data_IF_656047615727
#
_entry.id   IF_656047615727
#
_cell.length_a   1.000
_cell.length_b   1.000
_cell.length_c   1.000
_cell.angle_alpha   90.00
_cell.angle_beta   90.00
_cell.angle_gamma   90.00
#
_symmetry.space_group_name_H-M   'P 1'
#
loop_
_entity.id
_entity.type
_entity.pdbx_description
1 polymer ?
#
# COMPACT_ATOMS: atom_id res chain seq x y z
N UNK A 1 -3.68 -12.58 -18.31
CA UNK A 1 -3.41 -11.35 -18.03
C UNK A 1 -2.74 -10.68 -17.23
N UNK A 2 -1.30 -10.03 -17.71
CA UNK A 2 -0.36 -9.44 -16.78
C UNK A 2 -0.43 -8.11 -16.49
N UNK A 3 -0.34 -8.05 -14.67
CA UNK A 3 -0.36 -6.72 -14.18
C UNK A 3 0.75 -6.17 -13.76
N UNK A 4 1.36 -4.82 -13.70
CA UNK A 4 2.28 -4.60 -13.17
C UNK A 4 1.52 -3.81 -11.88
N UNK A 5 2.78 -4.01 -10.99
CA UNK A 5 2.82 -3.32 -9.58
C UNK A 5 3.92 -2.62 -9.54
N UNK A 6 3.43 -1.26 -8.80
CA UNK A 6 4.25 -0.32 -8.61
C UNK A 6 4.05 0.39 -7.11
N UNK A 7 4.92 -0.39 -6.51
CA UNK A 7 4.88 0.18 -4.70
C UNK A 7 5.51 1.27 -4.35
N UNK A 8 5.38 2.33 -4.34
CA UNK A 8 5.70 3.75 -3.59
C UNK A 8 5.09 3.68 -2.20
N UNK A 9 6.36 4.27 -1.71
CA UNK A 9 5.90 4.50 0.00
C UNK A 9 7.62 5.92 0.47
N UNK A 10 6.99 6.25 1.77
CA UNK A 10 7.96 7.38 2.51
C UNK A 10 8.29 8.27 1.52
N UNK A 11 7.04 9.25 0.32
CA UNK A 11 7.75 9.75 -0.23
C UNK A 11 7.89 11.24 0.43
N UNK A 12 7.56 11.42 1.63
CA UNK A 12 7.58 12.98 2.14
C UNK A 12 7.76 13.93 1.11
N UNK A 13 6.90 14.07 0.40
CA UNK A 13 6.79 15.26 -0.41
C UNK A 13 6.37 16.65 0.54
N UNK A 14 7.39 17.40 0.26
CA UNK A 14 7.41 19.12 0.82
C UNK A 14 7.83 20.05 0.14
N UNK A 15 8.73 19.80 -1.15
CA UNK A 15 9.27 21.18 -1.99
C UNK A 15 8.01 21.46 -3.20
N UNK A 16 8.02 22.75 -3.49
CA UNK A 16 7.36 23.36 -4.45
C UNK A 16 8.08 23.34 -5.77
N UNK A 17 9.37 23.02 -5.45
CA UNK A 17 10.09 22.57 -7.12
C UNK A 17 9.95 20.87 -7.54
N UNK A 18 9.14 20.47 -6.55
CA UNK A 18 8.14 19.33 -7.11
C UNK A 18 9.38 17.83 -7.06
N UNK A 19 8.65 17.12 -8.06
CA UNK A 19 9.40 15.98 -7.65
C UNK A 19 10.52 16.52 -9.27
N UNK A 20 11.58 15.56 -9.47
CA UNK A 20 12.77 16.02 -10.22
C UNK A 20 12.32 14.72 -11.86
N UNK A 21 12.03 15.56 -12.95
CA UNK A 21 11.66 15.08 -13.81
C UNK A 21 12.15 13.78 -14.31
N UNK A 22 13.81 13.55 -14.14
CA UNK A 22 14.34 12.71 -14.37
C UNK A 22 14.45 11.50 -13.61
N UNK A 23 13.65 11.56 -12.55
CA UNK A 23 12.74 10.95 -11.57
C UNK A 23 11.85 9.66 -11.83
N UNK A 24 10.86 10.62 -12.65
CA UNK A 24 9.58 10.45 -13.11
C UNK A 24 10.18 9.59 -14.31
N UNK A 25 10.92 9.34 -15.37
CA UNK A 25 11.06 8.90 -16.34
C UNK A 25 11.90 8.01 -15.96
N UNK A 26 12.49 7.65 -14.88
CA UNK A 26 13.73 6.25 -14.79
C UNK A 26 12.57 5.43 -14.00
N UNK A 27 11.54 5.88 -13.36
CA UNK A 27 10.37 4.81 -12.52
C UNK A 27 9.81 4.57 -13.92
N UNK A 28 9.21 5.67 -15.27
CA UNK A 28 9.11 4.38 -16.12
C UNK A 28 9.91 3.86 -16.47
N UNK A 29 11.08 3.88 -16.87
CA UNK A 29 11.90 3.11 -17.77
C UNK A 29 12.51 1.39 -17.04
N UNK A 30 11.88 1.70 -15.62
CA UNK A 30 12.37 0.67 -14.95
C UNK A 30 11.22 -0.45 -15.15
N UNK A 31 10.19 -0.33 -15.45
CA UNK A 31 8.96 -1.14 -15.59
C UNK A 31 9.04 -1.86 -16.77
N UNK A 32 9.98 -1.55 -17.43
CA UNK A 32 10.38 -2.41 -18.87
C UNK A 32 11.01 -3.56 -18.56
N UNK A 33 11.59 -4.05 -17.84
CA UNK A 33 11.94 -5.64 -17.21
C UNK A 33 10.75 -6.37 -17.45
N UNK A 34 9.40 -5.54 -17.32
CA UNK A 34 8.06 -6.64 -16.95
C UNK A 34 7.55 -6.97 -18.33
N UNK A 35 8.23 -6.10 -19.46
CA UNK A 35 7.06 -5.76 -20.75
C UNK A 35 6.66 -7.27 -21.28
N UNK A 36 5.96 -7.91 -21.92
CA UNK A 36 4.52 -6.64 -22.02
C UNK A 36 3.76 -6.93 -20.50
N UNK A 37 3.07 -6.14 -20.07
CA UNK A 37 1.57 -6.09 -18.89
C UNK A 37 0.68 -5.56 -19.95
N UNK A 38 -0.40 -5.93 -18.89
CA UNK A 38 -1.65 -5.00 -20.07
C UNK A 38 -2.38 -4.29 -18.87
N UNK A 39 -1.96 -4.53 -17.82
CA UNK A 39 -2.73 -3.34 -16.90
C UNK A 39 -1.24 -2.89 -15.71
N UNK A 40 -1.68 -1.73 -14.85
CA UNK A 40 -0.54 -1.12 -13.79
C UNK A 40 -1.95 -1.22 -12.81
N UNK A 41 -1.39 -1.21 -11.39
CA UNK A 41 -1.71 -0.69 -10.12
C UNK A 41 -0.39 -0.02 -9.57
N UNK A 42 -0.67 1.51 -9.40
CA UNK A 42 0.17 2.30 -8.58
C UNK A 42 0.13 2.14 -6.92
N UNK A 43 0.48 1.90 -6.26
CA UNK A 43 0.59 1.84 -4.73
C UNK A 43 1.26 2.91 -4.17
N UNK A 44 0.69 4.19 -3.46
CA UNK A 44 1.28 4.50 -2.28
C UNK A 44 1.03 4.43 -1.36
N UNK A 45 1.80 3.64 -0.07
CA UNK A 45 1.73 3.07 1.29
C UNK A 45 1.64 3.76 2.88
N UNK A 46 1.42 5.24 1.81
CA UNK A 46 1.42 5.81 3.14
C UNK A 46 2.70 6.97 2.79
N UNK A 47 2.68 8.29 3.89
CA UNK A 47 3.51 9.42 3.92
C UNK A 47 3.77 10.00 2.58
N UNK A 48 2.45 10.07 1.85
CA UNK A 48 2.76 10.88 0.71
C UNK A 48 3.65 12.09 0.45
N UNK A 49 3.11 12.63 1.64
CA UNK A 49 3.71 14.31 2.13
C UNK A 49 4.23 14.48 3.32
N UNK A 50 4.86 15.24 3.75
CA UNK A 50 5.84 15.30 4.81
C UNK A 50 4.94 15.93 6.04
N UNK A 51 4.34 16.45 5.72
CA UNK A 51 3.27 16.89 7.14
C UNK A 51 2.25 17.31 6.86
N UNK A 52 1.34 16.86 6.00
CA UNK A 52 -0.33 16.55 5.89
C UNK A 52 -0.77 18.06 5.37
N UNK A 53 -0.02 19.10 4.83
CA UNK A 53 -0.45 20.04 4.15
C UNK A 53 -1.21 20.42 2.97
N UNK A 54 -2.04 21.10 2.62
CA UNK A 54 -2.19 21.10 0.80
C UNK A 54 -1.81 21.53 0.17
N UNK A 55 -0.78 22.50 0.37
CA UNK A 55 0.38 22.86 -0.72
C UNK A 55 0.86 21.51 -1.40
N UNK A 56 1.37 20.63 -0.16
CA UNK A 56 2.05 19.26 -0.38
C UNK A 56 1.59 18.48 -0.94
N UNK A 57 -0.27 18.24 -1.39
CA UNK A 57 -0.62 17.29 -2.12
C UNK A 57 -0.86 18.19 -3.22
N UNK A 58 -0.31 19.28 -3.44
CA UNK A 58 -0.43 19.83 -4.98
C UNK A 58 1.04 18.86 -5.66
N UNK A 59 2.22 19.01 -4.87
CA UNK A 59 2.85 17.96 -5.64
C UNK A 59 2.94 16.73 -6.10
N UNK A 60 2.07 16.06 -4.71
CA UNK A 60 1.77 14.65 -5.70
C UNK A 60 0.65 14.25 -6.67
N UNK A 61 -0.04 15.68 -6.43
CA UNK A 61 -0.98 15.87 -8.07
C UNK A 61 -0.61 15.72 -9.36
N UNK A 62 0.83 16.53 -9.63
CA UNK A 62 1.84 16.97 -10.34
C UNK A 62 2.46 15.66 -10.61
N UNK A 63 3.07 15.15 -9.72
CA UNK A 63 3.81 14.30 -9.99
C UNK A 63 2.54 12.63 -10.81
N UNK A 64 1.65 12.32 -10.00
CA UNK A 64 0.18 11.84 -10.76
C UNK A 64 -0.08 12.02 -12.42
N UNK A 65 -0.18 13.24 -12.40
CA UNK A 65 -0.30 13.83 -13.92
C UNK A 65 0.89 13.77 -14.86
N UNK A 66 2.13 13.75 -14.43
CA UNK A 66 3.54 13.48 -15.16
C UNK A 66 3.45 11.94 -15.36
N UNK A 67 3.31 11.30 -14.11
CA UNK A 67 3.65 9.57 -14.59
C UNK A 67 2.66 8.61 -15.36
N UNK A 68 1.58 9.13 -14.83
CA UNK A 68 0.33 7.89 -15.85
C UNK A 68 0.38 8.35 -17.05
N UNK A 69 0.19 9.17 -18.13
CA UNK A 69 0.27 9.95 -19.21
C UNK A 69 1.63 9.01 -19.58
N UNK A 70 3.02 8.88 -19.22
CA UNK A 70 3.98 8.31 -19.94
C UNK A 70 3.97 7.09 -19.76
N UNK A 71 3.20 6.30 -18.86
CA UNK A 71 3.03 4.85 -18.48
C UNK A 71 2.00 4.84 -19.78
N UNK A 72 0.75 5.29 -20.22
CA UNK A 72 0.05 5.44 -20.94
C UNK A 72 0.85 5.11 -22.27
N UNK A 73 1.47 6.07 -22.27
CA UNK A 73 2.28 6.36 -23.88
C UNK A 73 2.86 5.33 -24.06
N UNK A 74 4.18 4.87 -23.26
CA UNK A 74 5.21 3.98 -23.23
C UNK A 74 4.85 2.47 -23.30
N UNK A 75 4.12 2.25 -22.53
CA UNK A 75 3.62 0.57 -22.52
C UNK A 75 1.81 0.46 -22.70
N UNK A 76 1.74 1.31 -23.77
CA UNK A 76 0.32 1.58 -24.60
C UNK A 76 -0.47 1.05 -23.81
N UNK A 77 -0.62 1.54 -22.28
CA UNK A 77 -1.93 0.59 -21.89
C UNK A 77 -3.09 1.95 -21.87
N UNK A 78 -4.25 1.23 -21.71
CA UNK A 78 -5.70 1.62 -22.04
C UNK A 78 -5.38 2.28 -20.57
N UNK A 79 -6.03 3.83 -20.56
CA UNK A 79 -6.30 4.41 -19.07
C UNK A 79 -7.21 3.77 -18.31
N UNK A 80 -8.10 2.92 -18.47
CA UNK A 80 -8.86 1.94 -17.53
C UNK A 80 -8.13 1.01 -16.68
N UNK A 81 -7.08 0.47 -17.57
CA UNK A 81 -6.41 -0.49 -17.09
C UNK A 81 -4.82 -0.09 -15.82
N UNK A 82 -4.86 1.33 -15.56
CA UNK A 82 -3.88 2.45 -14.74
C UNK A 82 -5.35 2.63 -13.28
N UNK A 83 -4.50 1.87 -12.40
CA UNK A 83 -5.48 1.96 -10.95
C UNK A 83 -4.52 3.06 -10.01
N UNK A 84 -5.01 3.40 -9.38
CA UNK A 84 -3.96 4.27 -8.27
C UNK A 84 -4.61 4.12 -6.87
N UNK A 85 -3.77 3.52 -6.28
CA UNK A 85 -4.02 3.33 -4.61
C UNK A 85 -3.24 3.69 -3.46
N UNK A 86 -3.72 4.83 -2.62
CA UNK A 86 -3.19 5.42 -1.87
C UNK A 86 -3.60 5.21 -0.39
N UNK A 87 -3.13 4.92 0.88
CA UNK A 87 -3.47 5.01 1.98
C UNK A 87 -2.46 6.20 2.73
N UNK A 88 -3.23 7.00 3.78
CA UNK A 88 -2.46 7.68 4.76
C UNK A 88 -1.24 7.31 5.35
N UNK A 89 -0.18 7.65 5.67
CA UNK A 89 0.82 7.72 6.79
C UNK A 89 0.49 8.37 8.24
N UNK A 90 1.70 8.39 8.89
CA UNK A 90 1.19 9.52 10.19
C UNK A 90 1.87 11.03 9.40
N UNK A 91 2.84 11.04 8.54
CA UNK A 91 2.89 12.44 7.60
C UNK A 91 1.61 12.92 7.44
N UNK A 92 0.82 12.01 7.00
CA UNK A 92 -0.16 12.90 5.77
C UNK A 92 -1.24 13.72 6.87
N UNK A 93 -1.10 13.39 8.30
CA UNK A 93 -1.88 14.35 9.05
C UNK A 93 -1.51 15.80 9.56
N UNK A 94 -2.47 16.48 9.45
CA UNK A 94 -1.82 18.19 10.05
C UNK A 94 -1.92 18.27 11.36
N UNK A 95 -1.03 18.04 11.55
CA UNK A 95 -0.95 18.57 13.05
C UNK A 95 -0.37 20.19 13.13
N UNK A 96 -0.51 20.95 12.12
CA UNK A 96 -0.86 22.57 12.57
C UNK A 96 -1.76 22.83 13.70
N UNK A 97 -1.37 23.46 14.64
CA UNK A 97 -2.17 24.16 15.96
C UNK A 97 -2.79 23.12 16.76
N UNK A 98 -2.41 21.59 16.52
CA UNK A 98 -2.94 20.36 17.84
C UNK A 98 -1.28 20.25 18.25
N UNK A 99 -0.96 19.65 18.89
CA UNK A 99 0.29 19.14 20.48
C UNK A 99 -0.47 17.48 19.74
N UNK A 100 0.41 17.08 19.25
CA UNK A 100 0.33 15.12 19.65
C UNK A 100 0.33 14.84 20.98
N UNK A 101 -0.25 13.98 21.24
CA UNK A 101 -0.22 13.41 22.26
C UNK A 101 0.78 12.28 22.49
N UNK A 102 1.21 12.37 23.62
CA UNK A 102 2.10 11.27 24.07
C UNK A 102 1.76 9.59 24.22
N UNK A 103 2.82 8.52 24.07
CA UNK A 103 2.25 7.64 24.28
C UNK A 103 1.88 6.99 25.11
N UNK A 104 2.25 7.44 26.55
CA UNK A 104 1.93 7.12 27.76
C UNK A 104 0.04 7.71 27.34
N UNK A 105 -0.25 9.07 27.78
CA UNK A 105 -1.26 9.27 27.54
C UNK A 105 -2.05 8.27 26.38
N UNK A 106 -1.85 8.04 25.92
CA UNK A 106 -2.70 7.38 24.67
C UNK A 106 -3.16 6.04 24.91
N UNK A 107 -1.36 5.15 25.89
CA UNK A 107 -2.15 3.80 26.51
C UNK A 107 -3.00 3.80 27.80
N UNK A 108 -3.03 5.36 28.44
CA UNK A 108 -4.44 5.12 29.37
C UNK A 108 -5.61 5.15 28.74
N UNK A 109 -6.03 5.41 27.68
CA UNK A 109 -7.40 5.62 27.10
C UNK A 109 -7.52 4.60 27.12
N UNK A 110 -9.15 4.63 27.74
CA UNK A 110 -10.31 3.31 28.01
C UNK A 110 -11.05 3.91 26.51
N UNK A 111 -11.83 2.91 25.83
CA UNK A 111 -12.40 2.89 24.15
C UNK A 111 -13.08 3.76 23.90
N UNK A 112 -14.31 4.73 24.62
CA UNK A 112 -14.75 5.77 24.70
C UNK A 112 -13.88 7.10 24.26
N UNK A 113 -12.79 6.88 24.83
CA UNK A 113 -11.49 7.86 25.01
C UNK A 113 -10.68 8.03 23.23
N UNK A 114 -10.66 6.60 23.55
CA UNK A 114 -9.83 6.02 21.89
C UNK A 114 -10.85 6.50 20.64
N UNK A 115 -12.12 6.71 20.77
CA UNK A 115 -13.12 6.98 19.61
C UNK A 115 -13.48 7.89 19.48
N UNK A 116 -13.22 8.85 20.96
CA UNK A 116 -13.05 10.55 20.69
C UNK A 116 -11.99 10.82 20.11
N UNK A 117 -10.57 10.38 20.03
CA UNK A 117 -9.64 10.75 19.86
C UNK A 117 -9.11 10.64 18.27
N UNK A 118 -9.82 9.23 17.94
CA UNK A 118 -9.92 8.73 16.55
C UNK A 118 -10.18 9.87 15.72
N UNK A 119 -11.71 10.22 16.29
CA UNK A 119 -12.73 11.24 15.59
C UNK A 119 -11.87 12.92 15.14
N UNK A 120 -11.30 12.73 16.26
CA UNK A 120 -10.18 14.64 15.97
C UNK A 120 -9.17 13.78 15.24
N UNK A 121 -8.34 13.11 15.01
CA UNK A 121 -7.42 12.88 14.44
C UNK A 121 -7.35 12.69 12.94
N UNK A 122 -9.01 11.98 12.62
CA UNK A 122 -9.50 12.11 11.16
C UNK A 122 -9.84 13.51 10.67
N UNK A 123 -10.40 14.44 11.56
CA UNK A 123 -10.28 15.73 11.22
C UNK A 123 -8.87 16.32 11.11
N UNK A 124 -7.97 15.59 11.64
CA UNK A 124 -6.92 16.34 10.75
C UNK A 124 -6.23 16.19 9.88
N UNK A 125 -7.00 15.05 8.87
CA UNK A 125 -6.55 14.10 7.89
C UNK A 125 -7.57 14.62 6.76
N UNK A 126 -8.37 16.13 6.83
CA UNK A 126 -9.33 16.96 5.83
C UNK A 126 -8.34 16.92 4.28
N UNK A 127 -7.14 17.24 4.18
CA UNK A 127 -6.07 17.76 2.96
C UNK A 127 -5.79 16.42 2.65
N UNK A 128 -5.85 15.51 2.95
CA UNK A 128 -5.51 14.09 2.63
C UNK A 128 -7.05 13.47 1.97
N UNK A 129 -7.73 13.53 2.60
CA UNK A 129 -9.08 12.72 2.15
C UNK A 129 -9.32 13.88 0.85
N UNK A 130 -9.46 15.27 1.22
CA UNK A 130 -9.65 16.11 0.21
C UNK A 130 -8.92 15.84 -1.58
N UNK A 131 -7.51 15.57 -1.06
CA UNK A 131 -6.83 15.03 -2.13
C UNK A 131 -7.38 13.57 -2.54
N UNK A 132 -7.70 12.88 -1.75
CA UNK A 132 -7.85 11.44 -2.67
C UNK A 132 -9.33 11.34 -3.08
N UNK A 133 -10.47 11.87 -2.77
CA UNK A 133 -11.73 12.29 -3.38
C UNK A 133 -11.17 12.88 -5.12
N UNK A 134 -10.40 14.54 -4.83
CA UNK A 134 -10.44 14.75 -5.97
C UNK A 134 -9.20 14.34 -7.34
N UNK A 135 -8.49 12.77 -6.93
CA UNK A 135 -7.79 12.33 -7.75
C UNK A 135 -8.24 10.85 -7.65
N UNK A 136 -9.52 10.18 -7.59
CA UNK A 136 -9.98 8.98 -7.69
C UNK A 136 -9.14 7.91 -7.10
N UNK A 137 -8.13 8.47 -5.68
CA UNK A 137 -7.72 7.75 -5.09
C UNK A 137 -8.05 6.80 -3.89
N UNK A 138 -9.86 7.06 -3.58
CA UNK A 138 -10.66 5.95 -3.13
C UNK A 138 -11.20 6.06 -1.40
N UNK A 139 -10.52 6.95 -0.96
CA UNK A 139 -11.03 7.43 0.70
C UNK A 139 -11.91 8.32 0.30
N UNK A 140 -13.07 8.61 0.60
CA UNK A 140 -14.23 9.15 0.50
C UNK A 140 -13.63 10.69 1.78
N UNK A 141 -13.82 11.67 1.83
CA UNK A 141 -13.61 13.12 2.19
C UNK A 141 -14.85 13.03 3.29
N UNK A 142 -16.23 12.90 3.60
CA UNK A 142 -17.00 13.19 4.38
C UNK A 142 -17.76 11.43 4.03
N UNK A 143 -17.97 11.33 5.15
CA UNK A 143 -18.70 10.32 5.60
C UNK A 143 -19.62 10.64 6.81
N UNK A 144 -20.87 10.13 6.91
CA UNK A 144 -21.80 10.40 8.30
C UNK A 144 -21.34 9.30 9.54
N UNK A 145 -20.34 7.81 8.53
CA UNK A 145 -19.92 6.72 9.09
C UNK A 145 -18.80 6.73 9.16
N UNK A 146 -17.97 7.24 10.57
CA UNK A 146 -16.06 7.47 10.78
C UNK A 146 -15.38 6.02 9.81
N UNK A 147 -16.00 4.98 10.24
CA UNK A 147 -15.39 3.86 9.60
C UNK A 147 -14.49 4.10 7.92
N UNK A 148 -15.61 4.44 7.08
CA UNK A 148 -15.31 4.44 5.94
C UNK A 148 -14.07 5.26 5.73
N UNK A 149 -13.70 6.30 6.96
CA UNK A 149 -12.31 6.68 6.67
C UNK A 149 -11.22 5.81 7.25
N UNK A 150 -11.55 4.90 7.82
CA UNK A 150 -10.59 3.88 8.20
C UNK A 150 -10.20 2.51 7.79
N UNK A 151 -11.21 2.08 6.74
CA UNK A 151 -11.33 1.31 5.82
C UNK A 151 -12.38 1.48 4.55
N UNK A 152 -11.52 1.43 3.30
CA UNK A 152 -12.34 1.16 2.47
C UNK A 152 -12.34 -0.18 1.40
N UNK A 153 -12.80 -1.17 0.93
CA UNK A 153 -13.28 -1.88 -0.22
C UNK A 153 -13.71 -1.43 -1.12
N UNK A 154 -12.53 -1.67 -2.06
CA UNK A 154 -12.61 -1.26 -3.35
C UNK A 154 -12.34 -2.55 -4.44
N UNK A 155 -13.44 -2.93 -5.84
CA UNK A 155 -13.05 -3.43 -6.71
C UNK A 155 -12.68 -2.67 -7.63
N UNK A 156 -11.52 -2.89 -8.31
CA UNK A 156 -10.52 -2.46 -9.38
C UNK A 156 -11.02 -3.56 -10.56
N UNK A 157 -11.42 -2.79 -11.82
CA UNK A 157 -12.39 -3.59 -13.13
C UNK A 157 -10.85 -3.84 -13.72
N UNK A 158 -10.84 -4.64 -14.70
CA UNK A 158 -9.52 -4.74 -16.06
C UNK A 158 -10.55 -4.67 -17.03
N UNK A 159 -9.95 -4.21 -18.58
CA UNK A 159 -11.09 -4.55 -19.24
C UNK A 159 -11.09 -5.96 -19.78
N UNK A 160 -10.49 -7.05 -19.54
CA UNK A 160 -10.18 -8.17 -19.63
C UNK A 160 -11.34 -9.04 -18.86
N UNK A 161 -12.13 -8.12 -17.86
CA UNK A 161 -12.98 -8.93 -16.68
C UNK A 161 -12.23 -8.86 -15.12
N UNK A 162 -11.26 -9.48 -15.66
CA UNK A 162 -10.32 -9.48 -14.04
C UNK A 162 -10.50 -8.42 -13.09
N UNK A 163 -10.85 -8.94 -11.79
CA UNK A 163 -11.28 -7.99 -10.69
C UNK A 163 -10.44 -8.20 -9.56
N UNK A 164 -9.47 -7.47 -9.09
CA UNK A 164 -8.92 -7.29 -7.92
C UNK A 164 -9.43 -6.39 -6.45
N UNK A 165 -10.12 -6.57 -5.93
CA UNK A 165 -10.33 -6.03 -4.58
C UNK A 165 -9.30 -5.89 -3.60
N UNK A 166 -8.97 -4.05 -3.57
CA UNK A 166 -7.95 -3.44 -2.95
C UNK A 166 -9.14 -3.64 -1.37
N UNK A 167 -8.40 -3.31 -0.23
CA UNK A 167 -8.75 -3.11 1.05
C UNK A 167 -7.37 -2.12 1.38
N UNK A 168 -7.97 -0.55 1.24
CA UNK A 168 -7.36 0.36 1.95
C UNK A 168 -7.65 0.37 3.32
N UNK A 169 -6.45 0.74 4.55
CA UNK A 169 -6.19 1.07 5.47
C UNK A 169 -5.76 2.26 5.79
N UNK A 170 -6.83 3.17 6.66
CA UNK A 170 -5.73 3.90 7.26
C UNK A 170 -5.85 3.91 8.45
N UNK A 171 -4.09 3.24 8.61
CA UNK A 171 -3.63 3.43 10.30
C UNK A 171 -2.66 4.93 11.05
N UNK A 172 -2.98 5.78 10.03
CA UNK A 172 -2.32 6.81 10.81
C UNK A 172 -2.97 7.75 11.72
N UNK A 173 -4.43 7.35 11.92
CA UNK A 173 -4.50 7.68 13.38
C UNK A 173 -3.87 6.99 14.60
N UNK A 174 -3.69 7.55 16.03
CA UNK A 174 -3.17 7.12 16.89
C UNK A 174 -1.12 7.39 17.25
N UNK A 175 -0.59 8.07 15.46
CA UNK A 175 0.94 8.13 15.72
C UNK A 175 1.07 8.66 16.75
N UNK A 176 2.44 8.70 17.07
CA UNK A 176 3.11 9.15 18.00
C UNK A 176 4.58 9.26 18.18
N UNK A 177 5.42 10.01 18.67
CA UNK A 177 6.80 9.31 18.84
C UNK A 177 7.11 8.35 19.14
N UNK A 178 6.54 7.83 19.50
CA UNK A 178 6.85 6.06 20.42
C UNK A 178 5.03 5.52 20.20
N UNK A 179 4.56 5.06 18.92
CA UNK A 179 3.45 4.90 19.05
C UNK A 179 3.77 2.81 18.44
N UNK A 180 4.60 2.38 18.63
CA UNK A 180 4.89 0.61 18.72
C UNK A 180 4.09 0.14 20.15
N UNK A 181 2.85 -0.91 19.55
CA UNK A 181 1.49 -1.37 19.97
C UNK A 181 0.34 -0.43 20.27
N UNK A 182 0.50 0.86 19.43
CA UNK A 182 -0.62 1.72 19.77
C UNK A 182 -2.22 1.73 18.86
N UNK A 183 -1.25 1.06 17.91
CA UNK A 183 -2.58 1.40 16.52
C UNK A 183 -3.91 0.87 17.09
N UNK A 184 -4.63 1.56 16.78
CA UNK A 184 -6.07 1.22 16.86
C UNK A 184 -7.34 1.30 15.49
N UNK A 185 -8.20 0.15 15.34
CA UNK A 185 -9.17 0.16 14.40
C UNK A 185 -10.51 -0.39 15.36
N UNK A 186 -11.80 0.38 15.47
CA UNK A 186 -12.90 0.16 16.30
C UNK A 186 -13.20 -1.52 15.44
N UNK A 187 -14.22 -2.32 16.32
CA UNK A 187 -14.26 -3.27 15.56
C UNK A 187 -15.41 -3.37 14.43
N UNK A 188 -16.16 -2.49 13.98
CA UNK A 188 -16.60 -2.25 12.83
C UNK A 188 -16.21 -2.19 11.89
N UNK A 189 -14.72 -1.62 11.75
CA UNK A 189 -13.73 -1.59 10.53
C UNK A 189 -12.95 -2.81 10.73
N UNK A 190 -12.75 -3.61 11.92
CA UNK A 190 -12.02 -4.81 11.55
C UNK A 190 -13.18 -5.68 11.01
N UNK A 191 -14.09 -6.01 11.04
CA UNK A 191 -15.10 -6.42 10.71
C UNK A 191 -15.80 -6.47 8.99
N UNK A 192 -15.18 -5.00 8.91
CA UNK A 192 -15.71 -4.41 7.22
C UNK A 192 -14.55 -5.48 7.00
N UNK A 193 -13.34 -5.52 6.69
CA UNK A 193 -11.80 -5.95 6.22
C UNK A 193 -12.36 -7.71 5.78
N UNK A 194 -13.10 -8.69 7.16
CA UNK A 194 -13.48 -9.55 7.36
C UNK A 194 -14.17 -10.51 6.19
N UNK A 195 -15.25 -8.87 5.52
CA UNK A 195 -16.01 -9.60 4.70
C UNK A 195 -16.25 -10.81 3.92
N UNK A 196 -16.86 -11.04 2.65
CA UNK A 196 -16.32 -12.47 1.81
C UNK A 196 -15.98 -11.15 0.59
N UNK A 197 -15.02 -11.38 -0.22
CA UNK A 197 -14.73 -10.76 -1.88
C UNK A 197 -15.45 -11.89 -2.88
N UNK A 198 -15.90 -11.18 -3.87
CA UNK A 198 -16.21 -11.21 -4.91
C UNK A 198 -15.25 -11.18 -6.21
N UNK A 199 -14.17 -10.67 -5.68
CA UNK A 199 -12.86 -10.49 -6.52
C UNK A 199 -12.52 -11.48 -7.31
N UNK A 200 -11.40 -11.83 -8.11
CA UNK A 200 -10.42 -13.31 -8.55
C UNK A 200 -9.30 -12.82 -7.76
N UNK A 201 -8.75 -11.38 -7.09
CA UNK A 201 -7.51 -11.72 -6.32
C UNK A 201 -8.24 -10.69 -5.07
N UNK A 202 -7.61 -10.65 -4.42
CA UNK A 202 -7.62 -9.86 -3.24
C UNK A 202 -6.34 -9.05 -2.17
N UNK A 203 -6.05 -7.63 -1.89
CA UNK A 203 -4.72 -7.12 -1.60
C UNK A 203 -5.48 -6.54 -0.53
N UNK A 204 -4.32 -6.24 0.62
CA UNK A 204 -4.43 -4.81 1.17
C UNK A 204 -3.01 -3.82 1.13
N UNK A 205 -3.44 -2.86 1.47
CA UNK A 205 -3.04 -1.52 1.56
C UNK A 205 -2.98 -0.65 3.15
N UNK A 206 -1.55 -0.50 3.59
CA UNK A 206 -1.94 0.27 5.04
C UNK A 206 -0.27 0.51 5.25
N UNK A 207 -0.13 1.61 5.78
CA UNK A 207 0.80 1.92 6.18
C UNK A 207 1.82 1.71 7.41
N UNK A 208 1.22 1.70 8.46
CA UNK A 208 1.29 0.87 9.60
C UNK A 208 1.70 -0.82 9.40
N UNK A 209 2.22 -1.45 9.97
CA UNK A 209 1.87 -2.85 9.81
C UNK A 209 1.26 -3.24 10.74
N UNK A 210 0.34 -4.58 10.97
CA UNK A 210 -0.40 -5.54 12.01
C UNK A 210 0.94 -4.96 13.50
N UNK A 211 2.01 -5.12 13.55
CA UNK A 211 2.59 -5.27 14.55
C UNK A 211 3.16 -3.94 15.33
N UNK A 212 1.97 -2.85 14.26
CA UNK A 212 2.26 -1.36 15.34
C UNK A 212 0.86 -1.51 16.30
N UNK A 213 0.13 -2.24 15.95
CA UNK A 213 -1.21 -2.10 16.97
C UNK A 213 -1.09 -2.78 17.92
N UNK A 214 -2.13 -2.81 18.72
CA UNK A 214 -2.44 -3.57 20.25
C UNK A 214 -2.15 -4.89 20.47
N UNK A 215 -2.18 -5.61 20.78
CA UNK A 215 -1.64 -7.07 20.86
C UNK A 215 -2.50 -8.21 20.46
N UNK A 216 -3.87 -7.53 20.92
CA UNK A 216 -4.77 -8.30 20.62
C UNK A 216 -5.47 -8.07 19.64
N UNK A 217 -5.67 -6.86 19.10
CA UNK A 217 -5.81 -6.56 17.42
C UNK A 217 -5.07 -6.83 16.20
N UNK A 218 -3.49 -7.24 16.45
CA UNK A 218 -2.70 -7.56 15.90
C UNK A 218 -3.16 -8.98 15.20
N UNK A 219 -3.20 -9.82 16.46
CA UNK A 219 -3.45 -11.30 16.07
C UNK A 219 -4.62 -11.18 15.15
N UNK A 220 -5.46 -10.44 15.24
CA UNK A 220 -7.12 -10.56 14.64
C UNK A 220 -6.55 -9.98 13.10
N UNK A 221 -5.98 -8.70 12.83
CA UNK A 221 -5.68 -8.37 11.89
C UNK A 221 -5.25 -9.19 10.90
N UNK A 222 -4.01 -9.45 11.64
CA UNK A 222 -3.14 -10.72 11.06
C UNK A 222 -3.30 -12.01 10.19
N UNK A 223 -4.63 -12.32 11.30
CA UNK A 223 -5.50 -13.46 10.92
C UNK A 223 -6.55 -13.29 9.36
N UNK A 224 -7.00 -12.44 9.86
CA UNK A 224 -8.15 -11.71 8.93
C UNK A 224 -7.20 -11.43 6.93
N UNK A 225 -6.28 -10.40 7.32
CA UNK A 225 -5.17 -10.45 6.06
C UNK A 225 -4.73 -11.75 5.67
N UNK A 226 -4.39 -12.59 6.37
CA UNK A 226 -3.69 -13.79 5.92
C UNK A 226 -4.82 -14.63 5.31
N UNK A 227 -6.46 -14.81 5.85
CA UNK A 227 -7.46 -15.21 5.12
C UNK A 227 -8.01 -14.69 3.78
N UNK A 228 -7.71 -13.34 3.68
CA UNK A 228 -8.62 -12.53 3.16
C UNK A 228 -7.80 -12.04 1.77
N UNK A 229 -6.52 -11.86 2.06
CA UNK A 229 -5.27 -11.33 0.83
C UNK A 229 -4.17 -12.11 0.33
N UNK A 230 -3.64 -12.10 -0.68
CA UNK A 230 -2.88 -13.12 -0.91
C UNK A 230 -1.27 -12.02 -1.12
N UNK A 231 -1.55 -10.65 -0.90
CA UNK A 231 -0.81 -9.75 -0.88
C UNK A 231 -1.32 -8.48 -0.21
N UNK A 232 -0.22 -7.96 1.10
CA UNK A 232 0.00 -6.43 1.41
C UNK A 232 0.64 -6.04 1.35
N UNK A 233 0.96 -4.63 1.41
CA UNK A 233 1.55 -3.58 0.84
C UNK A 233 1.87 -2.81 2.35
N UNK A 234 3.00 -2.60 2.54
CA UNK A 234 3.41 -1.56 4.16
C UNK A 234 3.89 -0.59 3.74
N UNK A 235 4.27 0.68 4.73
CA UNK A 235 5.08 1.33 4.65
C UNK A 235 5.89 1.50 5.81
N UNK A 236 5.93 2.90 6.57
CA UNK A 236 6.56 3.88 7.63
C UNK A 236 7.97 3.35 7.97
N UNK A 237 8.70 1.90 7.84
CA UNK A 237 9.88 1.40 8.57
C UNK A 237 10.91 1.96 7.66
N UNK A 238 11.08 2.41 6.40
CA UNK A 238 11.43 3.07 5.20
C UNK A 238 12.80 1.36 5.24
N UNK A 239 12.19 0.65 5.47
CA UNK A 239 13.23 -0.73 5.52
C UNK A 239 12.48 -1.41 4.27
N UNK A 240 12.91 -1.22 3.56
CA UNK A 240 12.16 -2.54 2.18
C UNK A 240 12.28 -3.83 2.37
N UNK A 241 11.35 -4.91 2.27
CA UNK A 241 11.45 -6.10 3.18
C UNK A 241 10.44 -6.65 2.07
N UNK A 242 10.52 -8.28 1.93
CA UNK A 242 9.30 -8.88 1.73
C UNK A 242 9.20 -10.61 2.54
N UNK A 243 8.09 -10.82 2.96
CA UNK A 243 7.84 -12.04 3.82
C UNK A 243 6.91 -12.29 2.96
N UNK A 244 6.91 -14.08 2.77
CA UNK A 244 6.02 -14.87 2.80
C UNK A 244 5.74 -15.90 3.21
N UNK A 245 4.20 -16.00 3.73
CA UNK A 245 3.97 -16.59 5.19
C UNK A 245 2.60 -17.12 4.77
N UNK A 246 3.29 -18.24 5.30
CA UNK A 246 2.38 -19.75 5.45
C UNK A 246 2.15 -20.12 6.83
N UNK A 247 0.74 -19.74 7.29
CA UNK A 247 -0.24 -20.42 8.57
C UNK A 247 -0.07 -22.03 8.58
N UNK A 248 -0.67 -22.42 9.71
CA UNK A 248 -0.75 -23.85 10.18
C UNK A 248 -2.21 -24.26 9.67
N UNK A 249 -3.06 -22.92 9.21
CA UNK A 249 -4.17 -23.64 8.49
C UNK A 249 -4.27 -23.43 7.08
N UNK A 250 -3.39 -23.42 6.56
CA UNK A 250 -3.03 -23.28 5.04
C UNK A 250 -2.73 -21.95 4.43
N UNK A 251 -3.47 -21.14 4.73
CA UNK A 251 -3.51 -19.69 4.57
C UNK A 251 -2.09 -19.15 4.29
N UNK A 252 -1.92 -18.57 3.28
CA UNK A 252 -0.65 -17.85 2.77
C UNK A 252 -0.95 -16.30 2.12
N UNK A 253 0.33 -15.88 2.98
CA UNK A 253 -0.10 -14.06 2.32
C UNK A 253 1.61 -13.64 2.34
N UNK A 254 1.82 -12.81 0.88
CA UNK A 254 3.06 -12.22 0.66
C UNK A 254 3.12 -10.54 1.36
N UNK A 255 3.80 -10.43 2.57
CA UNK A 255 3.95 -9.14 2.97
C UNK A 255 4.76 -8.24 2.70
N UNK A 256 4.87 -6.88 2.06
CA UNK A 256 5.31 -6.59 1.43
C UNK A 256 5.82 -4.84 2.54
N UNK A 257 7.10 -4.71 2.74
CA UNK A 257 7.25 -3.27 2.94
C UNK A 257 7.93 -2.55 2.17
N UNK A 258 7.25 -1.56 2.15
CA UNK A 258 8.01 -0.45 0.91
C UNK A 258 8.92 0.31 1.97
N UNK A 259 10.05 0.77 0.88
CA UNK A 259 10.97 1.59 1.18
C UNK A 259 11.07 3.20 1.30
N UNK A 260 11.82 3.67 1.65
CA UNK A 260 11.41 5.47 1.37
C UNK A 260 12.02 5.85 -0.30
N UNK A 261 10.94 6.65 -0.55
CA UNK A 261 11.03 6.87 -1.87
C UNK A 261 11.49 8.78 -2.10
N UNK A 262 12.39 8.66 -2.05
CA UNK A 262 12.54 10.26 -1.67
C UNK A 262 12.44 11.00 -3.24
N UNK A 263 12.14 12.12 -3.50
CA UNK A 263 12.29 13.09 -4.44
C UNK A 263 13.23 13.64 -4.99
N UNK A 264 14.91 13.67 -4.18
CA UNK A 264 15.85 14.32 -4.24
C UNK A 264 16.47 13.32 -5.58
N UNK A 265 17.13 14.35 -6.17
CA UNK A 265 18.24 13.43 -7.15
C UNK A 265 19.36 13.33 -6.61
N UNK A 266 19.64 13.56 -5.41
CA UNK A 266 21.09 13.37 -4.52
C UNK A 266 20.53 12.44 -3.03
N UNK A 267 19.67 11.64 -3.46
CA UNK A 267 19.23 10.84 -2.00
C UNK A 267 20.48 10.07 -1.39
N UNK A 268 19.94 10.17 0.18
CA UNK A 268 21.06 8.99 0.59
C UNK A 268 20.23 7.53 0.58
N UNK A 269 19.05 7.65 0.49
CA UNK A 269 18.30 6.35 0.10
C UNK A 269 17.28 6.91 -0.76
N UNK A 270 16.57 6.07 -1.79
CA UNK A 270 15.42 5.97 -2.84
C UNK A 270 15.33 4.78 -3.32
N UNK A 271 14.45 4.15 -2.59
CA UNK A 271 14.16 2.47 -3.06
C UNK A 271 12.38 2.36 -3.53
N UNK A 272 12.17 1.35 -3.93
CA UNK A 272 10.59 1.18 -4.51
C UNK A 272 10.82 -0.44 -5.45
N UNK A 273 9.24 -0.91 -4.94
CA UNK A 273 9.40 -2.12 -5.26
C UNK A 273 8.74 -2.02 -6.44
N UNK A 274 8.64 -2.92 -7.62
CA UNK A 274 7.88 -3.16 -8.73
C UNK A 274 7.90 -4.45 -9.01
N UNK A 275 6.66 -5.18 -9.28
CA UNK A 275 5.91 -6.62 -9.71
C UNK A 275 5.72 -6.76 -10.82
N UNK A 276 5.54 -7.71 -11.35
CA UNK A 276 4.51 -8.29 -12.20
C UNK A 276 3.90 -9.76 -11.71
N UNK A 277 2.71 -9.55 -11.81
CA UNK A 277 1.53 -10.95 -11.59
C UNK A 277 1.03 -11.29 -13.26
N UNK A 278 1.23 -12.39 -12.90
CA UNK A 278 0.16 -13.37 -14.04
C UNK A 278 -0.97 -13.94 -13.63
N UNK A 279 -2.11 -13.76 -13.88
CA UNK A 279 -3.10 -13.98 -13.59
C UNK A 279 -3.69 -14.98 -13.28
N UNK A 280 -2.94 -16.06 -14.64
CA UNK A 280 -3.24 -17.58 -15.17
C UNK A 280 -2.59 -18.37 -14.50
N UNK A 281 -1.17 -18.39 -14.53
CA UNK A 281 0.26 -18.61 -13.26
C UNK A 281 -0.04 -18.35 -12.25
N UNK A 282 -0.82 -17.28 -11.97
CA UNK A 282 -0.43 -16.79 -10.50
C UNK A 282 0.79 -16.46 -9.95
N UNK A 283 2.16 -16.36 -10.72
CA UNK A 283 2.82 -16.07 -10.60
C UNK A 283 2.95 -14.47 -9.84
N UNK A 284 3.77 -13.78 -9.23
CA UNK A 284 4.43 -12.71 -8.74
C UNK A 284 5.48 -12.55 -8.78
N UNK A 285 6.16 -12.32 -9.94
CA UNK A 285 7.91 -11.96 -10.11
C UNK A 285 8.26 -10.45 -9.17
N UNK A 286 9.05 -10.37 -8.44
CA UNK A 286 8.96 -9.00 -7.51
C UNK A 286 10.43 -8.12 -7.59
N UNK A 287 10.65 -7.28 -8.08
CA UNK A 287 11.96 -6.54 -8.11
C UNK A 287 12.11 -5.20 -6.90
N UNK A 288 12.95 -5.26 -6.10
CA UNK A 288 13.46 -3.83 -5.80
C UNK A 288 14.79 -3.18 -6.60
N UNK A 289 14.00 -1.52 -6.69
CA UNK A 289 14.77 -0.91 -7.67
C UNK A 289 15.69 -0.31 -6.30
N UNK A 290 16.38 0.33 -6.71
CA UNK A 290 17.43 1.56 -5.91
C UNK A 290 17.79 2.88 -7.20
N UNK A 291 17.92 3.73 -6.45
CA UNK A 291 18.31 4.92 -7.06
C UNK A 291 19.91 4.83 -7.40
N UNK A 292 20.50 4.86 -8.41
CA UNK A 292 21.59 5.21 -9.40
C UNK A 292 22.26 5.88 -9.35
N UNK A 293 23.16 7.47 -8.87
CA UNK A 293 23.12 8.50 -8.84
C UNK A 293 24.12 8.84 -10.48
N UNK A 294 24.81 7.75 -10.47
CA UNK A 294 25.99 7.86 -11.63
C UNK A 294 25.25 7.20 -12.79
N UNK A 295 24.13 6.86 -12.57
CA UNK A 295 23.33 6.55 -14.13
C UNK A 295 22.29 7.68 -14.45
N UNK A 296 21.74 7.96 -13.22
CA UNK A 296 20.39 8.30 -13.35
C UNK A 296 19.57 7.92 -13.36
N UNK A 297 19.28 6.68 -13.14
CA UNK A 297 18.66 5.52 -13.44
C UNK A 297 18.29 4.78 -12.06
N UNK A 298 17.33 3.83 -11.74
CA UNK A 298 16.40 3.29 -10.86
C UNK A 298 17.37 1.88 -11.61
N UNK A 299 17.64 1.25 -10.77
CA UNK A 299 18.35 -0.09 -11.08
C UNK A 299 17.87 -1.49 -9.81
N UNK A 300 17.19 -2.56 -11.20
CA UNK A 300 16.75 -3.49 -10.03
C UNK A 300 17.88 -4.26 -9.46
N UNK A 301 17.81 -4.45 -7.78
CA UNK A 301 19.20 -5.04 -7.03
C UNK A 301 18.86 -6.49 -6.95
N UNK A 302 17.41 -6.85 -6.75
CA UNK A 302 16.99 -8.29 -6.81
C UNK A 302 15.62 -8.09 -7.45
N UNK A 303 15.08 -9.53 -7.66
CA UNK A 303 14.14 -10.35 -8.54
C UNK A 303 13.53 -11.51 -7.13
N UNK A 304 12.76 -11.69 -7.01
CA UNK A 304 12.08 -12.60 -6.30
C UNK A 304 10.66 -13.58 -7.10
N UNK A 305 10.28 -14.52 -7.22
CA UNK A 305 9.22 -15.11 -7.80
C UNK A 305 8.43 -15.53 -6.15
N UNK A 306 6.73 -15.80 -6.21
CA UNK A 306 6.38 -16.15 -5.40
C UNK A 306 5.53 -16.52 -6.47
N UNK A 307 4.47 -17.66 -5.77
CA UNK A 307 2.84 -18.43 -6.13
C UNK A 307 2.05 -17.70 -5.75
N UNK A 308 1.36 -16.79 -5.66
CA UNK A 308 0.20 -16.27 -4.92
C UNK A 308 -1.18 -17.16 -4.71
N UNK A 309 -0.98 -17.68 -3.91
CA UNK A 309 -2.66 -18.54 -3.76
C UNK A 309 -4.39 -18.14 -3.99
N UNK A 310 -5.02 -18.55 -4.78
CA UNK A 310 -6.27 -18.15 -4.74
C UNK A 310 -7.07 -18.13 -3.56
N UNK A 311 -7.51 -17.19 -2.76
CA UNK A 311 -8.49 -17.18 -1.57
C UNK A 311 -9.74 -17.74 -2.19
N UNK A 312 -10.53 -18.77 -1.15
CA UNK A 312 -11.45 -19.69 -1.36
C UNK A 312 -12.60 -18.42 -1.17
N UNK A 313 -13.74 -18.61 -2.23
CA UNK A 313 -15.01 -17.69 -2.28
C UNK A 313 -16.00 -18.41 -1.41
N UNK A 314 -15.25 -19.98 -0.45
CA UNK A 314 -16.62 -20.67 0.58
C UNK A 314 -15.35 -21.26 1.25
N UNK A 315 -16.06 -21.65 2.88
CA UNK A 315 -15.13 -22.04 3.96
C UNK A 315 -15.39 -23.63 3.17
N UNK A 316 -15.17 -24.42 2.00
CA UNK A 316 -15.07 -25.64 1.83
C UNK A 316 -13.42 -25.84 1.60
N UNK A 317 -12.33 -25.82 2.42
CA UNK A 317 -11.37 -26.06 1.45
C UNK A 317 -10.94 -27.05 0.95
N UNK A 318 -10.53 -27.15 -0.05
CA UNK A 318 -10.16 -27.79 -1.35
C UNK A 318 -8.71 -27.56 -1.42
N UNK A 319 -7.54 -28.24 -0.44
CA UNK A 319 -6.41 -28.27 -0.55
C UNK A 319 -5.65 -28.56 -1.99
N UNK A 320 -5.41 -27.92 -3.05
CA UNK A 320 -4.60 -28.02 -3.93
C UNK A 320 -3.14 -28.87 -3.59
N UNK A 321 -3.03 -29.96 -4.37
CA UNK A 321 -1.81 -31.26 -3.57
C UNK A 321 -0.65 -30.69 -4.42
N UNK A 322 -0.83 -29.84 -5.21
CA UNK A 322 0.41 -29.76 -6.29
C UNK A 322 1.34 -28.86 -6.33
N UNK A 323 1.58 -28.02 -5.34
CA UNK A 323 2.63 -26.87 -5.34
C UNK A 323 3.65 -27.02 -4.86
N UNK A 324 4.06 -28.29 -3.60
CA UNK A 324 4.81 -28.92 -3.12
C UNK A 324 6.35 -29.14 -3.52
N UNK A 325 6.56 -28.77 -5.14
CA UNK A 325 8.07 -29.64 -5.44
C UNK A 325 8.22 -28.48 -6.65
N UNK A 326 8.73 -27.09 -6.10
CA UNK A 326 9.95 -26.31 -6.16
C UNK A 326 10.86 -25.55 -5.49
N UNK A 327 11.33 -26.09 -4.53
CA UNK A 327 12.32 -25.33 -3.73
C UNK A 327 13.49 -25.95 -2.49
N UNK A 328 13.85 -26.92 -3.36
CA UNK A 328 14.84 -27.45 -2.99
C UNK A 328 15.41 -28.03 -3.94
N UNK A 329 16.51 -27.72 -5.29
CA UNK A 329 17.52 -27.61 -5.84
C UNK A 329 18.31 -26.48 -6.58
N UNK A 330 18.73 -25.55 -5.73
CA UNK A 330 19.38 -24.47 -6.29
C UNK A 330 20.79 -24.39 -5.39
N UNK A 331 21.66 -25.56 -4.93
CA UNK A 331 22.84 -25.26 -4.05
C UNK A 331 23.78 -26.35 -4.50
N UNK A 332 24.35 -26.79 -5.75
CA UNK A 332 25.52 -27.11 -5.41
C UNK A 332 26.05 -26.69 -6.80
#
# INVERSE_FOLDING_TARGET
MRISFLHLSDSHLDRSDGIHPAKIQAIVDSLGIYTPFDGIVIIFSGDIVASGQANQYKIAVTFLKRLIPQLETKYSLNKKNIKVLIVPGNHDVDWTGKPRLDSSKIRSFVEDEKDSYLRQELKCMKNFFSFSVRNDCFFPCWMDIPFGQLVTRKILHFDNGYRIEANLINTAPFSCSSDDGLHYLPEEAIHSLNAESKADFSLAVMHHSPDWFEFSQKKELEGILAKRCSLAFFGHEHFPGTQNILYDNGNRIVKQAGGAWWQSTVPTISEYYAALFDTESRKYALSKFSWNIDRSAYVALMTQEHILMRKSLSGTGLIYKEDYVATIMADT
#
